data_IF_681862149824
#
_entry.id   IF_681862149824
#
_cell.length_a   1.000
_cell.length_b   1.000
_cell.length_c   1.000
_cell.angle_alpha   90.00
_cell.angle_beta   90.00
_cell.angle_gamma   90.00
#
_symmetry.space_group_name_H-M   'P 1'
#
loop_
_entity.id
_entity.type
_entity.pdbx_description
1 polymer ?
#
# COMPACT_ATOMS: atom_id res chain seq x y z
N UNK A 1 23.75 36.51 -6.96
CA UNK A 1 24.18 36.20 -5.79
C UNK A 1 24.33 34.85 -6.08
N UNK A 2 25.74 34.46 -5.98
CA UNK A 2 25.74 32.60 -6.25
C UNK A 2 25.54 31.55 -5.08
N UNK A 3 24.61 30.81 -5.52
CA UNK A 3 24.60 29.83 -4.27
C UNK A 3 26.12 29.21 -4.08
N UNK A 4 26.28 28.77 -2.98
CA UNK A 4 27.28 27.97 -2.50
C UNK A 4 27.22 26.21 -3.32
N UNK A 5 28.22 26.10 -3.86
CA UNK A 5 27.73 24.36 -4.06
C UNK A 5 27.53 23.33 -3.31
N UNK A 6 27.33 23.99 -1.76
CA UNK A 6 26.83 22.82 -0.58
C UNK A 6 25.53 22.96 -0.70
N UNK A 7 25.14 24.59 -0.57
CA UNK A 7 23.74 24.80 -0.88
C UNK A 7 22.77 24.30 -1.95
N UNK A 8 23.61 23.98 -3.25
CA UNK A 8 23.08 23.27 -3.78
C UNK A 8 22.82 22.06 -3.81
N UNK A 9 23.82 21.29 -3.86
CA UNK A 9 23.89 19.50 -3.00
C UNK A 9 22.76 19.46 -2.06
N UNK A 10 22.71 20.37 -1.05
CA UNK A 10 21.57 19.73 0.19
C UNK A 10 20.23 19.95 -0.36
N UNK A 11 19.99 21.42 -1.43
CA UNK A 11 18.66 21.05 -2.07
C UNK A 11 18.24 20.31 -2.74
N UNK A 12 19.30 19.89 -3.57
CA UNK A 12 19.34 18.58 -4.14
C UNK A 12 18.93 17.26 -3.76
N UNK A 13 19.53 17.15 -2.82
CA UNK A 13 18.96 15.74 -1.77
C UNK A 13 17.75 16.03 -1.30
N UNK A 14 16.81 17.21 -0.97
CA UNK A 14 15.93 17.25 -0.20
C UNK A 14 14.62 17.31 -1.59
N UNK A 15 14.89 17.91 -2.95
CA UNK A 15 13.87 17.41 -3.93
C UNK A 15 13.52 15.98 -3.83
N UNK A 16 13.70 15.01 -3.93
CA UNK A 16 13.71 13.77 -3.71
C UNK A 16 12.35 13.30 -2.93
N UNK A 17 12.81 14.08 -1.16
CA UNK A 17 12.09 13.60 -0.06
C UNK A 17 11.05 14.20 -1.00
N UNK A 18 10.69 15.75 -1.16
CA UNK A 18 9.63 16.43 -1.56
C UNK A 18 8.67 15.34 -2.08
N UNK A 19 9.43 14.93 -3.09
CA UNK A 19 8.69 13.89 -3.92
C UNK A 19 7.87 12.99 -3.23
N UNK A 20 8.79 11.68 -2.32
CA UNK A 20 8.08 11.04 -1.88
C UNK A 20 6.88 11.23 -1.24
N UNK A 21 7.04 12.36 -0.18
CA UNK A 21 5.72 13.17 0.30
C UNK A 21 4.93 13.28 -0.41
N UNK A 22 4.69 13.53 -1.51
CA UNK A 22 3.38 14.16 -2.23
C UNK A 22 3.02 13.16 -2.87
N UNK A 23 4.26 11.50 -3.09
CA UNK A 23 3.34 10.41 -3.63
C UNK A 23 2.87 9.98 -2.20
N UNK A 24 3.14 9.95 -1.24
CA UNK A 24 2.37 9.37 -0.09
C UNK A 24 1.33 10.36 0.21
N UNK A 25 1.14 11.63 0.23
CA UNK A 25 -0.10 12.60 0.31
C UNK A 25 -1.29 12.27 -0.92
N UNK A 26 -0.96 11.70 -2.24
CA UNK A 26 -1.44 11.89 -3.12
C UNK A 26 -2.44 10.07 -3.42
N UNK A 27 -1.65 9.16 -2.56
CA UNK A 27 -2.38 7.74 -2.68
C UNK A 27 -3.96 7.31 -2.41
N UNK A 28 -4.55 8.21 -1.64
CA UNK A 28 -6.16 7.95 -1.33
C UNK A 28 -6.38 8.66 -1.93
N UNK A 29 -6.49 9.48 -3.25
CA UNK A 29 -6.73 10.08 -4.01
C UNK A 29 -7.36 9.76 -5.42
N UNK A 30 -8.21 9.71 -6.03
CA UNK A 30 -8.48 8.83 -7.37
C UNK A 30 -7.03 9.15 -8.32
N UNK A 31 -6.34 8.21 -9.29
CA UNK A 31 -5.69 7.87 -10.06
C UNK A 31 -5.72 9.19 -11.11
N UNK A 32 -4.85 10.50 -10.70
CA UNK A 32 -5.34 11.43 -11.48
C UNK A 32 -3.43 12.13 -11.32
N UNK A 33 -3.86 13.35 -11.69
CA UNK A 33 -2.55 14.65 -12.12
C UNK A 33 -1.38 14.51 -11.20
N UNK A 34 -1.95 14.16 -9.55
CA UNK A 34 -1.31 14.33 -8.67
C UNK A 34 -0.27 13.20 -7.91
N UNK A 35 -0.24 12.03 -8.80
CA UNK A 35 0.12 10.81 -8.54
C UNK A 35 1.19 10.99 -9.56
N UNK A 36 0.52 10.70 -10.63
CA UNK A 36 1.21 11.39 -12.01
C UNK A 36 3.12 12.20 -12.01
N UNK A 37 2.22 13.68 -11.16
CA UNK A 37 3.13 14.69 -10.69
C UNK A 37 4.01 14.16 -9.85
N UNK A 38 3.84 13.44 -8.67
CA UNK A 38 4.85 13.05 -8.21
C UNK A 38 6.05 11.83 -8.23
N UNK A 39 5.41 11.21 -9.28
CA UNK A 39 6.02 10.34 -9.86
C UNK A 39 7.19 10.62 -10.98
N UNK A 40 6.74 11.56 -11.58
CA UNK A 40 7.22 12.52 -12.54
C UNK A 40 8.44 13.61 -11.69
N UNK A 41 8.11 13.74 -10.69
CA UNK A 41 8.66 14.45 -9.73
C UNK A 41 9.98 13.77 -9.35
N UNK A 42 9.44 12.42 -8.94
CA UNK A 42 10.68 11.61 -8.37
C UNK A 42 11.87 11.27 -9.63
N UNK A 43 10.95 11.45 -11.14
CA UNK A 43 11.81 10.69 -11.81
C UNK A 43 12.72 11.22 -12.33
N UNK A 44 13.10 12.84 -11.57
CA UNK A 44 13.71 13.68 -12.17
C UNK A 44 14.61 14.46 -11.29
N UNK A 45 13.89 14.19 -10.20
CA UNK A 45 14.78 14.84 -8.70
C UNK A 45 15.45 13.64 -8.26
N UNK A 46 15.13 12.44 -8.52
CA UNK A 46 15.99 11.55 -8.07
C UNK A 46 17.32 10.86 -9.20
N UNK A 47 17.42 11.08 -10.15
CA UNK A 47 18.46 11.71 -11.12
C UNK A 47 19.85 13.00 -10.74
N UNK A 48 18.87 13.97 -10.30
CA UNK A 48 19.66 14.73 -10.02
C UNK A 48 20.45 14.69 -9.15
N UNK A 49 19.58 14.84 -7.82
CA UNK A 49 19.94 13.97 -6.70
C UNK A 49 21.06 13.07 -6.43
N UNK A 50 21.20 12.08 -7.36
CA UNK A 50 22.25 11.20 -7.23
C UNK A 50 23.17 11.75 -8.47
N UNK A 51 23.49 12.44 -9.30
CA UNK A 51 24.31 13.46 -10.17
C UNK A 51 24.90 14.20 -8.85
N UNK A 52 24.47 15.31 -8.83
CA UNK A 52 25.25 16.41 -7.81
C UNK A 52 25.42 15.90 -6.63
N UNK A 53 24.95 15.30 -5.63
CA UNK A 53 25.72 14.68 -4.67
C UNK A 53 26.49 13.26 -5.09
N UNK A 54 27.02 13.09 -6.12
CA UNK A 54 27.81 12.00 -6.37
C UNK A 54 28.17 10.87 -5.61
N UNK A 55 26.74 10.64 -5.91
CA UNK A 55 26.00 8.77 -4.97
C UNK A 55 26.43 7.67 -5.77
N UNK A 56 26.66 7.62 -6.94
CA UNK A 56 27.90 6.86 -7.87
C UNK A 56 29.11 6.43 -7.01
N UNK A 57 29.83 7.33 -6.20
CA UNK A 57 30.98 6.71 -5.90
C UNK A 57 30.82 6.06 -4.15
N UNK A 58 29.93 6.18 -3.68
CA UNK A 58 29.47 4.88 -2.89
C UNK A 58 28.23 4.07 -2.92
N UNK A 59 28.06 3.82 -4.26
CA UNK A 59 27.35 2.99 -4.70
C UNK A 59 27.89 1.65 -4.77
N UNK A 60 27.57 0.53 -4.10
CA UNK A 60 27.71 -1.04 -3.66
C UNK A 60 26.32 -1.74 -3.94
N UNK A 61 26.71 -3.11 -4.33
CA UNK A 61 25.55 -4.22 -4.23
C UNK A 61 25.24 -4.34 -3.06
N UNK A 62 24.35 -4.18 -2.33
CA UNK A 62 23.45 -5.37 -1.27
C UNK A 62 22.04 -6.06 -1.47
N UNK A 63 22.50 -7.32 -0.82
CA UNK A 63 21.19 -8.13 -0.89
C UNK A 63 20.19 -7.90 -0.80
N UNK A 64 19.72 -6.56 -0.22
CA UNK A 64 18.53 -5.41 -0.12
C UNK A 64 17.94 -5.19 -1.40
N UNK A 65 18.53 -5.41 -2.71
CA UNK A 65 18.47 -4.45 -3.60
C UNK A 65 18.13 -5.62 -4.54
N UNK A 66 18.38 -6.75 -4.36
CA UNK A 66 17.47 -7.86 -4.91
C UNK A 66 15.73 -7.78 -4.98
N UNK A 67 15.00 -7.21 -3.85
CA UNK A 67 14.08 -6.65 -3.83
C UNK A 67 13.36 -5.60 -5.04
N UNK A 68 13.62 -4.37 -5.35
CA UNK A 68 13.89 -3.44 -5.92
C UNK A 68 14.49 -4.58 -7.48
N UNK A 69 15.09 -5.04 -7.94
CA UNK A 69 15.09 -6.08 -9.10
C UNK A 69 14.02 -7.14 -9.44
N UNK A 70 13.50 -7.91 -7.94
CA UNK A 70 12.41 -8.20 -8.21
C UNK A 70 10.94 -7.36 -8.69
N UNK A 71 11.11 -6.08 -8.11
CA UNK A 71 9.45 -5.36 -8.59
C UNK A 71 10.35 -4.85 -10.19
N UNK A 72 11.39 -4.64 -10.75
CA UNK A 72 11.24 -3.98 -12.25
C UNK A 72 11.30 -5.34 -13.10
N UNK A 73 12.18 -6.65 -12.26
CA UNK A 73 10.97 -8.08 -13.01
C UNK A 73 9.45 -8.08 -13.12
N UNK A 74 8.99 -7.48 -12.13
CA UNK A 74 7.72 -8.23 -11.97
C UNK A 74 7.01 -6.62 -13.14
N UNK A 75 7.17 -5.57 -13.34
CA UNK A 75 6.83 -4.94 -14.43
C UNK A 75 6.89 -4.96 -15.71
N UNK A 76 8.37 -5.74 -15.81
CA UNK A 76 8.70 -6.34 -17.37
C UNK A 76 7.76 -7.37 -17.68
N UNK A 77 7.33 -7.99 -16.83
CA UNK A 77 5.78 -9.23 -17.22
C UNK A 77 5.21 -8.57 -18.10
N UNK A 78 4.54 -6.69 -18.13
CA UNK A 78 3.49 -6.25 -18.85
C UNK A 78 3.96 -6.24 -20.02
N UNK A 79 5.09 -5.25 -20.05
CA UNK A 79 5.54 -5.31 -21.38
C UNK A 79 6.07 -6.53 -22.61
N UNK A 80 6.72 -7.87 -21.76
CA UNK A 80 6.86 -8.95 -22.49
C UNK A 80 5.55 -9.19 -22.90
N UNK A 81 4.73 -10.15 -21.73
CA UNK A 81 3.34 -10.85 -22.26
C UNK A 81 2.90 -10.16 -23.06
N UNK A 82 2.77 -8.73 -23.01
CA UNK A 82 2.17 -8.35 -24.51
C UNK A 82 2.81 -8.57 -26.08
N UNK A 83 3.65 -9.09 -26.20
CA UNK A 83 4.59 -9.40 -26.89
C UNK A 83 3.72 -10.42 -27.59
N UNK A 84 3.14 -11.31 -26.94
CA UNK A 84 2.38 -12.49 -27.04
C UNK A 84 0.47 -12.66 -27.05
N UNK A 85 0.77 -11.27 -26.49
CA UNK A 85 -1.20 -11.12 -26.49
C UNK A 85 -1.45 -10.47 -27.79
N UNK A 86 -2.39 -11.20 -28.53
CA UNK A 86 -2.84 -10.75 -29.80
C UNK A 86 -3.53 -9.04 -29.89
N UNK A 87 -4.51 -8.89 -28.34
CA UNK A 87 -5.07 -7.99 -28.40
C UNK A 87 -4.18 -6.46 -27.90
N UNK A 88 -4.29 -5.57 -28.60
CA UNK A 88 -3.85 -4.52 -28.04
C UNK A 88 -4.53 -3.14 -27.61
N UNK A 89 -5.46 -2.56 -26.69
CA UNK A 89 -6.49 -1.81 -26.36
C UNK A 89 -6.08 -0.84 -25.69
N UNK A 90 -6.79 0.27 -25.53
CA UNK A 90 -6.13 1.15 -24.86
C UNK A 90 -5.98 0.89 -23.19
N UNK A 91 -6.89 -0.19 -22.86
CA UNK A 91 -6.61 -0.88 -21.63
C UNK A 91 -5.09 -1.22 -21.07
N UNK A 92 -4.55 -1.83 -22.02
CA UNK A 92 -2.92 -2.02 -22.08
C UNK A 92 -1.73 -0.64 -21.53
N UNK A 93 -2.58 0.71 -22.26
CA UNK A 93 -1.56 1.67 -21.86
C UNK A 93 -2.06 2.00 -20.37
N UNK A 94 -3.40 2.17 -20.20
CA UNK A 94 -3.60 2.28 -18.56
C UNK A 94 -2.83 0.74 -17.63
N UNK A 95 -2.78 -0.37 -17.59
CA UNK A 95 -2.03 -1.48 -17.15
C UNK A 95 -1.25 -0.59 -17.00
N UNK A 96 0.22 -0.47 -18.01
CA UNK A 96 1.43 0.15 -17.86
C UNK A 96 1.24 1.19 -16.86
N UNK A 97 0.89 2.25 -17.35
CA UNK A 97 0.45 2.89 -16.14
C UNK A 97 0.65 2.66 -14.36
N UNK A 98 -0.15 1.33 -14.32
CA UNK A 98 -0.63 1.12 -13.08
C UNK A 98 0.37 0.43 -12.36
N UNK A 99 1.11 -0.64 -13.12
CA UNK A 99 2.61 -1.11 -12.60
C UNK A 99 3.49 -0.23 -12.56
N UNK A 100 3.65 1.19 -13.15
CA UNK A 100 4.97 2.01 -13.31
C UNK A 100 5.24 2.59 -11.89
N UNK A 101 4.81 2.16 -10.89
CA UNK A 101 4.98 2.25 -9.30
C UNK A 101 6.71 0.91 -9.26
N UNK A 102 6.14 0.08 -9.59
CA UNK A 102 7.19 -0.98 -9.47
C UNK A 102 8.46 -0.77 -10.18
N UNK A 103 8.17 -0.48 -11.62
CA UNK A 103 9.33 0.14 -12.16
C UNK A 103 10.29 1.43 -11.43
N UNK A 104 9.50 2.51 -11.21
CA UNK A 104 10.31 3.47 -10.58
C UNK A 104 10.45 3.62 -9.07
N UNK A 105 10.49 3.13 -8.29
CA UNK A 105 10.57 2.60 -7.18
C UNK A 105 11.51 1.18 -7.22
N UNK A 106 11.33 0.70 -7.87
CA UNK A 106 12.43 -0.25 -8.36
C UNK A 106 13.67 0.08 -8.77
N UNK A 107 13.71 1.27 -9.58
CA UNK A 107 15.20 2.02 -9.73
C UNK A 107 15.33 2.80 -8.78
N UNK A 108 14.73 3.67 -8.06
CA UNK A 108 14.77 4.37 -6.63
C UNK A 108 15.67 4.13 -5.95
N UNK A 109 15.34 2.61 -5.45
CA UNK A 109 15.72 1.50 -4.86
C UNK A 109 17.12 0.78 -5.05
N UNK A 110 17.45 0.62 -6.67
CA UNK A 110 18.64 0.24 -6.65
C UNK A 110 20.00 1.59 -6.57
N UNK A 111 19.48 2.70 -7.02
CA UNK A 111 20.13 3.96 -7.19
C UNK A 111 20.74 4.02 -6.13
N UNK A 112 19.61 4.13 -4.65
CA UNK A 112 19.97 4.26 -3.70
C UNK A 112 18.92 5.50 -3.24
N UNK A 113 19.35 5.69 -1.91
CA UNK A 113 18.44 6.48 -0.86
C UNK A 113 19.00 8.07 -0.52
N UNK A 114 18.04 8.95 -0.25
CA UNK A 114 18.68 10.42 0.18
C UNK A 114 18.26 9.90 1.89
N UNK A 115 19.84 10.41 2.33
CA UNK A 115 19.64 10.92 3.92
C UNK A 115 19.26 11.67 4.33
N UNK A 116 18.13 12.30 3.91
CA UNK A 116 17.28 13.68 4.47
C UNK A 116 16.32 12.89 4.33
N UNK A 117 15.88 11.85 3.72
CA UNK A 117 14.32 11.60 4.33
C UNK A 117 14.08 10.52 5.82
N UNK A 118 13.16 10.94 6.90
CA UNK A 118 13.10 10.47 7.84
C UNK A 118 11.44 9.89 7.60
N UNK A 119 11.26 8.30 8.00
CA UNK A 119 9.78 8.00 8.04
C UNK A 119 8.54 8.57 8.92
N UNK A 120 9.05 9.58 9.64
CA UNK A 120 7.96 10.28 10.67
C UNK A 120 7.62 11.28 9.53
N UNK A 121 8.22 11.79 8.77
CA UNK A 121 7.43 12.71 7.92
C UNK A 121 6.56 11.63 7.18
N UNK A 122 6.87 10.79 6.47
CA UNK A 122 5.85 9.67 6.18
C UNK A 122 4.56 9.47 6.71
N UNK A 123 5.35 9.31 7.90
CA UNK A 123 4.01 9.01 8.96
C UNK A 123 3.13 10.15 9.60
N UNK A 124 3.28 11.43 9.63
CA UNK A 124 2.91 12.63 9.77
C UNK A 124 2.41 13.28 8.70
N UNK A 125 2.70 12.74 7.29
CA UNK A 125 1.75 13.22 6.50
C UNK A 125 0.57 12.00 5.94
N UNK A 126 0.79 11.15 6.31
CA UNK A 126 -0.24 9.76 6.13
C UNK A 126 -1.62 10.34 7.22
N UNK A 127 -0.86 9.94 8.13
CA UNK A 127 -2.29 10.95 9.34
C UNK A 127 -2.86 12.35 9.27
N UNK A 128 -1.88 12.98 8.73
CA UNK A 128 -2.48 14.51 8.79
C UNK A 128 -3.68 14.44 7.62
N UNK A 129 -3.22 13.67 6.42
CA UNK A 129 -4.32 13.33 5.01
C UNK A 129 -5.19 12.23 5.05
N UNK A 130 -5.27 11.40 6.53
CA UNK A 130 -6.19 10.87 7.03
C UNK A 130 -6.89 11.27 7.54
N UNK A 131 -6.28 12.45 8.46
CA UNK A 131 -7.33 13.02 9.42
C UNK A 131 -8.32 14.44 8.41
N UNK A 132 -8.09 14.67 7.51
CA UNK A 132 -8.23 15.44 6.58
C UNK A 132 -9.33 15.08 5.51
N UNK A 133 -9.03 13.98 5.30
CA UNK A 133 -10.18 13.02 4.63
C UNK A 133 -11.76 12.25 5.51
N UNK A 134 -10.91 12.15 6.88
CA UNK A 134 -12.12 12.09 7.39
C UNK A 134 -13.18 13.30 8.08
N UNK A 135 -12.48 14.19 8.27
CA UNK A 135 -13.02 15.71 8.37
C UNK A 135 -13.82 16.07 7.43
N UNK A 136 -13.69 15.97 5.80
CA UNK A 136 -14.56 16.00 4.89
C UNK A 136 -15.20 15.01 4.64
N UNK A 137 -15.00 14.24 4.99
CA UNK A 137 -16.32 12.84 5.19
C UNK A 137 -17.37 13.66 6.16
N UNK A 138 -17.04 13.87 7.10
CA UNK A 138 -17.73 13.85 8.19
C UNK A 138 -18.77 15.12 7.91
N UNK A 139 -18.07 16.40 7.29
CA UNK A 139 -18.79 17.41 7.11
C UNK A 139 -19.57 16.93 6.16
N UNK A 140 -19.10 16.18 5.01
CA UNK A 140 -20.29 16.24 3.25
C UNK A 140 -21.66 15.31 4.22
N UNK A 141 -21.39 13.90 4.82
CA UNK A 141 -22.34 13.67 5.49
C UNK A 141 -22.99 14.24 6.22
N UNK A 142 -22.54 15.01 7.49
CA UNK A 142 -23.28 16.09 8.18
C UNK A 142 -24.51 16.75 7.74
N UNK A 143 -23.90 17.23 6.55
CA UNK A 143 -24.73 18.22 5.37
C UNK A 143 -26.18 17.71 5.04
N UNK A 144 -25.85 16.11 4.44
CA UNK A 144 -26.65 15.67 4.07
C UNK A 144 -27.66 15.00 4.73
N UNK A 145 -27.01 14.29 5.70
CA UNK A 145 -27.83 13.80 6.87
C UNK A 145 -27.89 13.95 8.60
N UNK A 146 -28.72 15.05 9.01
CA UNK A 146 -28.32 15.57 10.41
C UNK A 146 -28.46 14.27 11.48
N UNK A 147 -29.25 13.67 10.95
CA UNK A 147 -29.04 12.22 11.90
C UNK A 147 -27.80 11.04 12.18
N UNK A 148 -26.99 11.06 13.22
CA UNK A 148 -26.09 10.71 13.38
C UNK A 148 -26.52 8.89 13.25
N UNK A 149 -27.54 8.24 13.63
CA UNK A 149 -28.26 6.81 13.38
C UNK A 149 -27.68 6.42 11.41
N UNK A 150 -27.64 7.60 10.89
CA UNK A 150 -27.67 7.25 9.22
C UNK A 150 -25.91 7.49 8.75
N UNK A 151 -25.31 7.77 9.74
CA UNK A 151 -23.93 8.47 9.21
C UNK A 151 -23.14 6.60 9.07
N UNK A 152 -23.45 6.09 9.59
CA UNK A 152 -22.68 4.33 9.32
C UNK A 152 -23.20 4.19 8.06
N UNK A 153 -24.45 4.41 8.03
CA UNK A 153 -24.87 4.07 6.46
C UNK A 153 -24.38 5.28 4.99
N UNK A 154 -24.32 6.22 5.33
CA UNK A 154 -24.33 7.23 4.80
C UNK A 154 -22.53 7.69 4.78
N UNK A 155 -21.80 7.37 5.07
CA UNK A 155 -20.23 7.40 5.08
C UNK A 155 -19.73 6.40 4.08
N UNK A 156 -20.45 6.77 3.22
CA UNK A 156 -19.51 5.75 1.90
C UNK A 156 -18.31 6.91 1.06
N UNK A 157 -17.25 6.21 1.15
CA UNK A 157 -16.35 6.91 0.25
C UNK A 157 -16.32 6.90 -0.93
N UNK A 158 -17.18 6.05 -1.29
CA UNK A 158 -17.42 5.96 -2.94
C UNK A 158 -17.87 6.88 -3.82
N UNK A 159 -18.89 8.18 -3.18
CA UNK A 159 -19.87 8.69 -3.46
C UNK A 159 -19.01 10.44 -3.20
N UNK A 160 -17.71 10.47 -2.89
CA UNK A 160 -16.44 11.65 -2.64
C UNK A 160 -15.85 11.30 -4.27
N UNK A 161 -16.17 11.98 -5.21
CA UNK A 161 -15.63 12.41 -6.29
C UNK A 161 -14.03 12.46 -6.55
N UNK A 162 -13.19 12.62 -5.85
CA UNK A 162 -11.90 13.18 -5.65
C UNK A 162 -11.08 12.11 -5.27
N UNK A 163 -11.80 11.12 -4.14
CA UNK A 163 -11.49 10.25 -3.03
C UNK A 163 -11.38 8.66 -3.75
N UNK A 164 -10.38 8.36 -3.44
CA UNK A 164 -10.42 6.68 -4.21
C UNK A 164 -11.16 5.80 -3.42
N UNK A 165 -11.43 4.26 -4.08
CA UNK A 165 -12.75 3.82 -3.44
C UNK A 165 -12.29 3.20 -2.21
N UNK A 166 -13.12 2.57 -1.48
CA UNK A 166 -13.21 2.22 0.34
C UNK A 166 -12.15 1.50 0.62
N UNK A 167 -12.05 0.66 -0.66
CA UNK A 167 -10.56 -0.29 -0.84
C UNK A 167 -9.23 0.24 -0.34
N UNK A 168 -9.01 1.11 -1.41
CA UNK A 168 -7.65 1.98 -0.94
C UNK A 168 -7.43 2.91 -0.26
N UNK A 169 -8.66 3.56 0.35
CA UNK A 169 -8.97 4.77 1.15
C UNK A 169 -8.13 3.98 2.48
N UNK A 170 -9.23 2.42 2.82
CA UNK A 170 -9.25 1.41 3.91
C UNK A 170 -7.53 1.12 4.24
N UNK A 171 -7.50 0.88 3.39
CA UNK A 171 -5.54 0.55 2.84
C UNK A 171 -4.40 1.51 3.75
N UNK A 172 -4.79 3.26 3.28
CA UNK A 172 -3.98 3.88 3.50
C UNK A 172 -4.71 4.64 5.16
N UNK A 173 -5.55 4.05 5.61
CA UNK A 173 -5.84 4.25 6.97
C UNK A 173 -5.15 3.16 7.84
N UNK A 174 -4.89 1.89 7.05
CA UNK A 174 -4.09 0.65 8.21
C UNK A 174 -2.95 0.67 7.92
N UNK A 175 -2.06 1.77 7.15
CA UNK A 175 -0.63 2.16 6.68
C UNK A 175 -0.51 3.42 7.66
N UNK A 176 -1.15 4.13 7.95
CA UNK A 176 -1.45 5.56 8.67
C UNK A 176 -1.57 4.85 10.19
N UNK A 177 -2.01 4.39 10.60
CA UNK A 177 -2.15 3.40 11.92
C UNK A 177 -0.61 2.92 12.21
N UNK A 178 -0.23 1.81 11.39
CA UNK A 178 1.15 1.11 11.45
C UNK A 178 1.89 2.55 11.64
N UNK A 179 2.63 3.69 10.47
CA UNK A 179 3.31 4.15 11.20
C UNK A 179 3.22 5.11 12.16
N UNK A 180 1.79 5.82 12.59
CA UNK A 180 1.48 6.06 13.72
C UNK A 180 1.94 5.14 14.85
N UNK A 181 1.79 3.87 15.07
CA UNK A 181 2.30 3.60 16.10
C UNK A 181 3.63 3.14 16.62
N UNK A 182 4.74 3.42 14.59
CA UNK A 182 6.09 3.34 15.32
C UNK A 182 6.35 4.30 15.64
N UNK A 183 6.07 5.83 15.43
CA UNK A 183 6.09 6.97 15.92
C UNK A 183 5.85 6.96 17.48
N UNK A 184 5.33 6.50 17.73
CA UNK A 184 4.57 6.50 19.37
C UNK A 184 5.66 5.53 19.57
N UNK A 185 6.06 4.54 19.92
CA UNK A 185 6.47 3.69 20.11
C UNK A 185 8.27 3.23 20.09
N UNK A 186 8.79 3.80 18.78
CA UNK A 186 9.96 3.48 18.69
C UNK A 186 10.78 4.48 18.16
N UNK A 187 10.12 5.82 17.91
CA UNK A 187 10.53 6.76 18.24
C UNK A 187 11.42 7.61 19.11
N UNK A 188 12.19 7.84 19.58
CA UNK A 188 12.75 9.06 20.71
C UNK A 188 12.25 10.22 20.66
N UNK A 189 10.54 10.38 20.42
CA UNK A 189 10.55 11.82 20.93
C UNK A 189 9.96 11.91 22.22
N UNK A 190 9.42 13.26 22.22
CA UNK A 190 8.80 13.86 23.27
C UNK A 190 7.46 13.22 23.46
N UNK A 191 6.94 13.31 25.08
CA UNK A 191 5.83 12.66 25.16
C UNK A 191 4.56 13.71 24.43
N UNK A 192 4.35 14.86 24.79
CA UNK A 192 3.54 15.64 23.37
C UNK A 192 3.64 15.32 22.26
N UNK A 193 4.47 14.74 21.64
CA UNK A 193 4.40 14.38 20.20
C UNK A 193 3.70 13.24 19.86
N UNK A 194 4.44 12.49 21.09
CA UNK A 194 3.58 11.11 21.27
C UNK A 194 1.96 11.11 21.11
N UNK A 195 1.19 11.73 22.59
CA UNK A 195 -0.14 12.10 22.50
C UNK A 195 -0.20 12.69 20.98
N UNK A 196 -0.09 13.89 20.76
CA UNK A 196 -0.28 14.10 19.49
C UNK A 196 -0.44 13.24 18.21
N UNK A 197 0.96 12.45 17.94
CA UNK A 197 0.64 11.32 16.89
C UNK A 197 -0.94 10.31 17.13
N UNK A 198 -1.07 10.05 18.69
CA UNK A 198 -1.79 9.36 18.85
C UNK A 198 -3.42 9.66 18.64
N UNK A 199 -3.61 11.19 18.70
CA UNK A 199 -4.94 11.69 18.35
C UNK A 199 -5.09 12.36 17.41
N UNK A 200 -4.15 11.73 15.87
CA UNK A 200 -4.42 12.08 14.43
C UNK A 200 -4.44 10.52 14.62
N UNK A 201 -4.48 9.56 15.19
CA UNK A 201 -4.71 7.66 14.71
C UNK A 201 -5.79 7.79 14.81
N UNK A 202 -6.73 8.38 15.93
CA UNK A 202 -8.43 8.32 16.24
C UNK A 202 -8.99 8.73 14.67
N UNK A 203 -9.13 9.53 14.04
CA UNK A 203 -9.46 9.89 13.10
C UNK A 203 -9.88 8.37 12.10
N UNK A 204 -8.47 7.90 11.93
CA UNK A 204 -8.52 6.31 10.80
C UNK A 204 -9.00 5.64 11.60
N UNK A 205 -8.91 5.57 12.85
CA UNK A 205 -9.63 3.90 13.16
C UNK A 205 -10.78 4.51 13.51
N UNK A 206 -11.59 5.29 13.64
CA UNK A 206 -13.39 5.66 13.73
C UNK A 206 -13.69 5.64 11.89
N UNK A 207 -12.75 6.08 11.00
CA UNK A 207 -13.33 5.74 9.92
C UNK A 207 -13.19 4.33 9.43
N UNK A 208 -12.51 3.55 9.65
CA UNK A 208 -12.12 1.86 9.80
C UNK A 208 -13.75 1.27 10.70
N UNK A 209 -14.04 1.43 11.59
CA UNK A 209 -15.31 1.19 12.23
C UNK A 209 -16.36 1.43 11.28
N UNK A 210 -16.55 2.63 10.68
CA UNK A 210 -17.90 3.28 10.38
C UNK A 210 -17.65 3.14 8.79
N UNK A 211 -16.88 2.96 8.04
CA UNK A 211 -16.38 2.74 6.25
C UNK A 211 -17.28 1.09 6.16
N UNK A 212 -18.12 1.15 4.68
CA UNK A 212 -18.06 -0.07 4.04
C UNK A 212 -17.24 -1.08 3.89
N UNK A 213 -16.28 -0.96 3.45
CA UNK A 213 -14.84 -2.04 3.67
C UNK A 213 -14.45 -2.78 4.70
N UNK A 214 -15.41 -3.93 4.79
CA UNK A 214 -15.07 -5.11 5.62
C UNK A 214 -13.57 -5.61 5.72
N UNK A 215 -13.19 -5.09 4.67
CA UNK A 215 -11.40 -6.10 3.87
C UNK A 215 -10.22 -5.21 5.10
N UNK A 216 -10.51 -3.74 5.30
CA UNK A 216 -9.76 -2.55 5.92
C UNK A 216 -10.77 -3.09 7.17
N UNK A 217 -11.32 -3.28 7.70
CA UNK A 217 -11.70 -3.43 9.57
C UNK A 217 -11.08 -4.38 9.95
N UNK A 218 -11.38 -6.08 8.80
CA UNK A 218 -10.57 -7.57 9.24
C UNK A 218 -8.56 -6.98 9.08
N UNK A 219 -8.30 -6.18 8.15
CA UNK A 219 -6.71 -6.01 7.81
C UNK A 219 -6.62 -5.38 9.89
N UNK A 220 -7.32 -4.13 10.17
CA UNK A 220 -6.87 -3.48 11.42
C UNK A 220 -7.12 -4.44 12.31
N UNK A 221 -8.01 -5.13 12.53
CA UNK A 221 -8.08 -6.06 14.22
C UNK A 221 -6.81 -7.37 13.52
N UNK A 222 -6.67 -7.80 12.42
CA UNK A 222 -5.69 -8.91 12.36
C UNK A 222 -3.95 -8.19 12.64
N UNK A 223 -4.13 -7.25 11.32
CA UNK A 223 -2.40 -6.20 12.06
C UNK A 223 -2.26 -5.98 13.84
N UNK A 224 -3.40 -5.34 14.24
CA UNK A 224 -3.72 -5.23 15.82
C UNK A 224 -3.25 -6.45 16.43
N UNK A 225 -3.57 -7.44 16.48
CA UNK A 225 -3.70 -8.75 17.42
C UNK A 225 -2.06 -9.03 16.95
N UNK A 226 -1.68 -9.52 15.58
CA UNK A 226 -0.41 -9.84 15.34
C UNK A 226 0.79 -8.77 16.04
N UNK A 227 0.38 -7.38 16.17
CA UNK A 227 1.32 -6.54 16.97
C UNK A 227 1.32 -6.98 18.14
N UNK A 228 0.21 -6.83 18.95
CA UNK A 228 -0.18 -6.96 20.34
C UNK A 228 0.71 -8.48 21.02
N UNK A 229 0.50 -9.55 20.05
CA UNK A 229 1.46 -10.91 20.31
C UNK A 229 2.42 -10.50 20.27
N UNK A 230 3.20 -9.98 18.77
CA UNK A 230 4.39 -9.70 19.06
C UNK A 230 5.59 -9.07 20.21
N UNK A 231 4.67 -8.41 20.37
CA UNK A 231 5.05 -7.35 20.94
C UNK A 231 5.09 -8.06 22.16
N UNK A 232 4.31 -8.77 22.69
CA UNK A 232 3.90 -9.56 24.11
C UNK A 232 5.07 -10.34 24.09
N UNK A 233 5.46 -11.09 23.33
CA UNK A 233 6.34 -12.64 23.23
C UNK A 233 7.81 -11.84 22.86
N UNK A 234 8.13 -10.59 22.39
CA UNK A 234 9.53 -10.07 22.31
C UNK A 234 10.06 -9.17 23.82
N UNK A 235 8.76 -8.65 24.01
CA UNK A 235 9.22 -8.43 25.21
C UNK A 235 9.38 -8.89 26.99
N UNK A 236 8.29 -10.16 26.62
CA UNK A 236 8.29 -10.72 28.09
C UNK A 236 7.34 -10.78 28.83
N UNK A 237 6.23 -9.48 28.91
CA UNK A 237 5.54 -9.09 29.44
C UNK A 237 4.17 -9.99 28.96
N UNK A 238 4.17 -11.17 30.29
CA UNK A 238 2.79 -12.36 30.21
C UNK A 238 0.99 -11.46 30.61
N UNK A 239 1.64 -10.39 31.53
CA UNK A 239 0.41 -9.53 31.91
C UNK A 239 -0.56 -9.31 30.48
N UNK A 240 0.09 -8.88 29.53
CA UNK A 240 -0.65 -8.71 28.20
C UNK A 240 -1.34 -9.55 27.98
N UNK A 241 -0.96 -10.66 28.01
CA UNK A 241 -2.09 -11.69 27.83
C UNK A 241 -3.85 -11.85 27.95
N UNK A 242 -3.55 -10.44 29.11
CA UNK A 242 -5.28 -10.40 29.36
C UNK A 242 -5.21 -8.69 28.34
N UNK A 243 -5.00 -8.29 28.03
CA UNK A 243 -4.52 -7.38 26.14
C UNK A 243 -5.14 -7.88 25.71
N UNK A 244 -4.32 -8.92 24.95
CA UNK A 244 -4.33 -9.62 23.66
C UNK A 244 -5.78 -10.53 24.17
N UNK A 245 -6.17 -11.07 25.04
CA UNK A 245 -7.43 -11.70 25.53
C UNK A 245 -8.78 -10.93 25.27
N UNK A 246 -8.73 -9.27 25.89
CA UNK A 246 -9.56 -8.54 25.87
C UNK A 246 -9.74 -8.28 24.40
N UNK A 247 -8.79 -8.08 23.71
CA UNK A 247 -8.77 -7.72 21.96
C UNK A 247 -9.86 -8.84 21.19
N UNK A 248 -8.95 -9.84 21.55
CA UNK A 248 -9.72 -10.94 20.95
C UNK A 248 -11.47 -11.16 21.46
N UNK A 249 -11.43 -10.84 22.44
CA UNK A 249 -13.47 -10.89 22.66
C UNK A 249 -14.13 -8.98 22.67
N UNK A 250 -13.39 -8.52 22.51
CA UNK A 250 -13.79 -6.96 21.62
C UNK A 250 -13.64 -7.44 19.97
N UNK A 251 -12.78 -7.61 19.22
CA UNK A 251 -13.10 -8.09 17.80
C UNK A 251 -14.04 -8.81 17.87
N UNK A 252 -13.73 -10.33 18.02
CA UNK A 252 -15.47 -11.11 18.24
C UNK A 252 -16.53 -10.44 18.12
N UNK A 253 -16.74 -9.24 19.43
CA UNK A 253 -17.93 -9.03 19.33
C UNK A 253 -18.00 -8.02 17.96
N UNK A 254 -17.19 -7.16 17.91
CA UNK A 254 -16.80 -6.61 16.46
C UNK A 254 -17.69 -6.95 15.60
N UNK A 255 -17.14 -8.09 15.11
CA UNK A 255 -17.24 -9.70 13.67
C UNK A 255 -18.60 -9.70 14.13
N UNK A 256 -19.09 -10.44 15.23
CA UNK A 256 -20.64 -10.68 15.28
C UNK A 256 -21.71 -10.07 15.21
N UNK A 257 -21.32 -8.90 15.97
CA UNK A 257 -22.04 -7.73 15.56
C UNK A 257 -22.30 -7.05 14.26
N UNK A 258 -21.62 -7.19 13.38
CA UNK A 258 -21.22 -6.26 12.10
C UNK A 258 -21.71 -7.23 11.01
N UNK A 259 -23.35 -6.63 11.13
CA UNK A 259 -24.04 -7.63 9.64
C UNK A 259 -23.06 -7.54 8.38
N UNK A 260 -22.36 -6.50 8.23
CA UNK A 260 -21.73 -6.52 6.75
C UNK A 260 -21.04 -7.71 7.02
N UNK A 261 -20.33 -8.50 8.29
CA UNK A 261 -19.06 -9.55 7.95
C UNK A 261 -20.36 -10.86 8.27
N UNK A 262 -21.40 -10.62 8.77
CA UNK A 262 -22.69 -11.74 8.74
C UNK A 262 -22.73 -12.55 6.98
N UNK A 263 -21.89 -11.78 6.09
CA UNK A 263 -22.20 -12.32 4.67
C UNK A 263 -21.03 -12.80 4.10
N UNK A 264 -19.93 -12.83 5.05
CA UNK A 264 -18.96 -13.32 4.58
C UNK A 264 -18.59 -14.98 4.27
N UNK A 265 -19.71 -15.68 5.52
CA UNK A 265 -19.57 -17.33 5.13
C UNK A 265 -21.37 -17.54 4.08
N UNK A 266 -21.91 -16.57 3.35
CA UNK A 266 -22.98 -17.39 2.88
C UNK A 266 -23.03 -17.19 1.49
N UNK A 267 -23.23 -19.01 0.93
CA UNK A 267 -23.38 -19.33 -0.20
C UNK A 267 -23.88 -18.03 -1.39
N UNK A 268 -24.72 -16.94 -1.08
CA UNK A 268 -24.97 -16.22 -1.79
C UNK A 268 -23.83 -14.85 -2.13
N UNK A 269 -22.66 -15.49 -1.63
CA UNK A 269 -21.21 -14.31 -1.67
C UNK A 269 -20.96 -14.38 -3.31
N UNK A 270 -21.17 -13.48 -3.91
CA UNK A 270 -20.39 -13.33 -5.68
C UNK A 270 -19.40 -13.45 -6.05
N UNK A 271 -18.58 -13.57 -4.97
CA UNK A 271 -16.95 -13.45 -5.10
C UNK A 271 -16.52 -15.39 -5.73
N UNK A 272 -17.45 -15.88 -4.90
CA UNK A 272 -17.20 -17.87 -5.06
C UNK A 272 -17.35 -17.79 -6.41
N UNK A 273 -18.29 -16.98 -7.16
CA UNK A 273 -18.63 -17.29 -8.28
C UNK A 273 -17.70 -16.69 -9.62
N UNK A 274 -17.00 -15.41 -9.48
CA UNK A 274 -16.14 -15.13 -9.88
C UNK A 274 -14.52 -15.90 -9.81
N UNK A 275 -14.53 -16.29 -8.27
CA UNK A 275 -13.27 -16.58 -8.29
C UNK A 275 -13.07 -18.27 -9.35
N UNK A 276 -14.72 -18.94 -9.06
CA UNK A 276 -14.62 -20.23 -9.82
C UNK A 276 -14.44 -20.01 -11.29
N UNK A 277 -15.20 -19.07 -11.78
CA UNK A 277 -14.62 -18.44 -13.58
C UNK A 277 -13.03 -18.35 -13.54
N UNK A 278 -12.63 -17.79 -12.73
CA UNK A 278 -11.17 -16.74 -12.78
C UNK A 278 -10.24 -18.36 -12.75
N UNK A 279 -10.45 -19.31 -11.91
CA UNK A 279 -10.01 -21.02 -11.60
C UNK A 279 -10.26 -21.37 -13.14
N UNK A 280 -11.39 -21.48 -13.42
CA UNK A 280 -11.83 -22.18 -15.04
C UNK A 280 -10.74 -21.72 -16.08
N UNK A 281 -10.91 -20.57 -16.25
CA UNK A 281 -9.72 -19.80 -17.06
C UNK A 281 -8.32 -19.79 -17.03
N UNK A 282 -8.18 -20.16 -15.17
CA UNK A 282 -6.44 -19.89 -15.26
C UNK A 282 -5.61 -21.54 -15.82
N UNK A 283 -6.98 -22.76 -15.75
CA UNK A 283 -6.74 -23.91 -16.13
C UNK A 283 -6.94 -25.11 -17.29
N UNK A 284 -7.05 -23.82 -17.98
CA UNK A 284 -6.58 -23.34 -19.46
C UNK A 284 -5.18 -23.57 -19.99
N UNK A 285 -4.67 -22.46 -19.37
CA UNK A 285 -3.24 -21.53 -19.55
C UNK A 285 -2.45 -21.46 -18.35
N UNK A 286 -2.41 -22.68 -17.55
CA UNK A 286 -1.81 -22.13 -16.32
C UNK A 286 -0.31 -21.66 -16.30
N UNK A 287 0.23 -21.70 -17.55
CA UNK A 287 1.75 -21.81 -17.26
C UNK A 287 2.16 -20.65 -17.72
N UNK A 288 1.52 -20.05 -18.77
CA UNK A 288 1.33 -18.51 -19.71
C UNK A 288 0.54 -17.27 -19.04
N UNK A 289 -0.47 -17.85 -18.63
CA UNK A 289 -1.64 -17.24 -18.79
C UNK A 289 -2.43 -16.61 -20.04
N UNK A 290 -3.17 -15.59 -20.20
CA UNK A 290 -3.80 -15.45 -21.62
C UNK A 290 -2.99 -14.17 -21.90
N UNK A 291 -2.01 -13.16 -20.94
CA UNK A 291 -1.76 -11.81 -21.42
C UNK A 291 -2.59 -11.06 -20.51
N UNK A 292 -2.17 -9.32 -21.01
CA UNK A 292 -3.17 -8.48 -19.75
C UNK A 292 -4.42 -8.08 -20.63
N UNK A 293 -4.59 -8.11 -21.70
CA UNK A 293 -5.66 -7.95 -22.48
C UNK A 293 -6.27 -8.66 -22.54
N UNK A 294 -6.01 -10.34 -23.09
CA UNK A 294 -6.96 -11.56 -23.47
C UNK A 294 -7.56 -12.33 -22.61
N UNK A 295 -6.54 -12.16 -21.25
CA UNK A 295 -7.50 -12.28 -20.02
C UNK A 295 -8.41 -12.11 -19.42
N UNK A 296 -8.39 -10.50 -19.27
CA UNK A 296 -9.89 -9.97 -18.93
C UNK A 296 -11.05 -10.08 -19.90
N UNK A 297 -10.49 -10.46 -21.07
CA UNK A 297 -11.79 -10.58 -22.22
C UNK A 297 -12.23 -12.00 -22.04
N UNK A 298 -11.08 -13.11 -22.41
CA UNK A 298 -11.78 -14.14 -21.86
C UNK A 298 -12.24 -14.15 -20.39
N UNK A 299 -12.07 -13.91 -19.47
CA UNK A 299 -13.04 -13.86 -17.71
C UNK A 299 -14.06 -13.24 -18.44
N UNK A 300 -14.43 -12.11 -18.77
CA UNK A 300 -15.84 -11.78 -19.18
C UNK A 300 -16.23 -12.40 -19.99
N UNK A 301 -15.92 -13.38 -20.90
CA UNK A 301 -17.01 -14.03 -22.00
C UNK A 301 -17.12 -15.81 -21.22
N UNK A 302 -16.49 -15.91 -20.32
CA UNK A 302 -16.46 -17.47 -19.29
C UNK A 302 -17.53 -17.34 -18.59
N UNK A 303 -17.56 -15.64 -17.60
CA UNK A 303 -18.60 -15.37 -17.02
C UNK A 303 -20.21 -14.92 -17.49
N UNK A 304 -20.04 -14.51 -18.46
CA UNK A 304 -21.26 -14.56 -19.51
C UNK A 304 -22.21 -15.28 -19.90
N UNK A 305 -20.96 -16.70 -20.23
CA UNK A 305 -21.47 -17.81 -20.40
C UNK A 305 -21.81 -19.21 -19.36
N UNK A 306 -21.17 -18.82 -18.33
CA UNK A 306 -21.58 -19.65 -16.90
C UNK A 306 -23.09 -18.78 -16.64
N UNK A 307 -24.01 -19.94 -16.73
CA UNK A 307 -25.51 -19.71 -15.55
C UNK A 307 -25.44 -19.59 -14.48
N UNK A 308 -24.70 -20.52 -13.72
CA UNK A 308 -24.77 -20.15 -12.28
C UNK A 308 -24.28 -19.38 -11.96
N UNK A 309 -23.30 -18.95 -12.41
CA UNK A 309 -22.82 -17.13 -12.17
C UNK A 309 -23.73 -16.37 -13.13
N UNK A 310 -24.35 -16.31 -13.61
CA UNK A 310 -25.62 -15.16 -14.35
C UNK A 310 -26.45 -14.78 -13.57
N UNK A 311 -27.26 -16.39 -12.85
CA UNK A 311 -28.45 -16.69 -11.68
C UNK A 311 -28.02 -15.68 -10.46
N UNK A 312 -26.80 -16.21 -9.73
CA UNK A 312 -26.61 -15.56 -8.83
C UNK A 312 -25.73 -13.91 -9.04
N UNK A 313 -25.43 -13.55 -9.88
CA UNK A 313 -25.13 -12.06 -10.72
C UNK A 313 -26.60 -11.77 -10.64
N UNK A 314 -27.34 -12.32 -11.37
CA UNK A 314 -28.58 -11.22 -11.43
C UNK A 314 -29.18 -11.01 -9.98
N UNK A 315 -29.37 -11.79 -8.98
CA UNK A 315 -29.68 -11.62 -8.13
C UNK A 315 -29.16 -10.41 -6.90
N UNK A 316 -27.75 -10.27 -7.09
CA UNK A 316 -27.23 -8.97 -6.41
C UNK A 316 -27.20 -8.18 -7.20
N UNK A 317 -27.66 -8.26 -8.60
CA UNK A 317 -27.70 -7.10 -9.40
C UNK A 317 -29.46 -6.32 -9.17
N UNK A 318 -30.00 -7.29 -8.52
CA UNK A 318 -31.66 -6.82 -8.36
C UNK A 318 -31.72 -6.42 -6.76
N UNK A 319 -30.79 -6.84 -6.27
CA UNK A 319 -30.54 -6.68 -4.64
C UNK A 319 -29.85 -5.10 -4.75
N UNK A 320 -28.99 -4.67 -5.73
CA UNK A 320 -28.73 -3.28 -6.04
C UNK A 320 -29.08 -2.40 -7.14
N UNK A 321 -30.21 -2.02 -7.42
CA UNK A 321 -30.99 -1.73 -8.71
C UNK A 321 -30.09 -0.52 -9.11
N UNK A 322 -28.99 0.18 -8.79
CA UNK A 322 -28.26 1.30 -8.51
C UNK A 322 -27.16 1.07 -10.02
N UNK A 323 -26.81 -0.64 -9.96
CA UNK A 323 -25.93 -0.94 -11.13
C UNK A 323 -26.11 -1.53 -12.24
N UNK A 324 -27.71 -1.52 -12.28
CA UNK A 324 -28.91 -2.31 -13.91
C UNK A 324 -29.18 -0.88 -14.44
N UNK A 325 -29.44 -0.04 -13.83
CA UNK A 325 -29.73 0.80 -14.78
C UNK A 325 -28.79 1.89 -15.44
N UNK A 326 -27.47 1.53 -15.37
CA UNK A 326 -26.50 2.33 -16.01
C UNK A 326 -25.34 1.41 -17.07
N UNK A 327 -26.31 0.44 -17.22
CA UNK A 327 -25.72 -0.72 -18.69
C UNK A 327 -23.96 -1.38 -17.86
N UNK A 328 -23.81 -0.97 -16.49
CA UNK A 328 -22.07 -1.09 -15.97
C UNK A 328 -22.11 -2.26 -15.22
N UNK A 329 -23.43 -3.63 -15.41
CA UNK A 329 -22.93 -4.38 -15.29
C UNK A 329 -22.10 -5.43 -15.56
N UNK A 330 -21.58 -4.71 -16.88
CA UNK A 330 -20.38 -5.77 -17.39
C UNK A 330 -18.86 -4.79 -17.27
N UNK A 331 -19.38 -3.78 -16.55
CA UNK A 331 -17.58 -2.94 -16.69
C UNK A 331 -17.27 -3.84 -15.10
N UNK A 332 -17.77 -3.83 -14.15
CA UNK A 332 -17.40 -4.74 -12.84
C UNK A 332 -17.05 -6.28 -12.90
N UNK A 333 -17.04 -7.59 -13.84
CA UNK A 333 -17.08 -8.19 -14.10
C UNK A 333 -15.39 -8.40 -14.68
N UNK A 334 -15.07 -6.95 -14.75
CA UNK A 334 -13.63 -7.11 -15.30
C UNK A 334 -12.55 -7.91 -15.21
N UNK A 335 -12.64 -8.17 -13.54
CA UNK A 335 -11.15 -8.57 -13.01
C UNK A 335 -11.98 -9.29 -11.80
N UNK A 336 -11.10 -10.40 -11.46
CA UNK A 336 -11.72 -11.28 -10.23
C UNK A 336 -11.45 -10.94 -8.81
N UNK A 337 -11.41 -9.61 -8.59
CA UNK A 337 -11.29 -8.93 -7.13
C UNK A 337 -10.05 -9.82 -6.31
N UNK A 338 -9.24 -10.14 -6.80
CA UNK A 338 -8.27 -10.92 -6.14
C UNK A 338 -7.09 -11.19 -7.21
N UNK A 339 -6.15 -10.30 -6.27
CA UNK A 339 -4.36 -9.90 -7.04
C UNK A 339 -3.70 -11.40 -7.63
N UNK A 340 -3.79 -12.33 -6.42
CA UNK A 340 -3.22 -13.33 -7.33
C UNK A 340 -3.52 -14.48 -8.45
N UNK A 341 -5.04 -14.67 -8.43
CA UNK A 341 -6.01 -14.54 -9.74
C UNK A 341 -5.94 -14.07 -10.67
N UNK A 342 -6.30 -12.99 -10.62
CA UNK A 342 -5.82 -11.69 -12.15
C UNK A 342 -4.33 -11.96 -12.41
N UNK A 343 -2.96 -12.24 -11.65
CA UNK A 343 -1.76 -12.44 -11.79
C UNK A 343 -1.85 -13.40 -12.74
N UNK A 344 -2.50 -14.61 -12.23
CA UNK A 344 -2.51 -15.76 -12.55
C UNK A 344 -2.96 -15.89 -13.88
N UNK A 345 -4.16 -15.54 -14.27
CA UNK A 345 -4.56 -15.26 -15.87
C UNK A 345 -3.89 -14.66 -16.73
N UNK A 346 -3.09 -13.33 -16.25
CA UNK A 346 -2.54 -12.68 -17.25
C UNK A 346 -0.86 -13.33 -17.38
N UNK A 347 -0.36 -13.73 -16.28
CA UNK A 347 1.29 -13.78 -16.36
C UNK A 347 1.73 -15.46 -16.40
N UNK A 348 0.37 -16.19 -15.93
CA UNK A 348 0.45 -17.80 -15.50
C UNK A 348 1.24 -17.65 -14.40
N UNK A 349 2.08 -19.30 -14.13
CA UNK A 349 2.98 -19.75 -12.83
C UNK A 349 4.31 -18.45 -12.85
N UNK A 350 4.38 -17.52 -13.78
CA UNK A 350 5.81 -16.97 -13.77
C UNK A 350 5.54 -15.80 -13.15
N UNK A 351 3.85 -14.91 -13.43
CA UNK A 351 3.35 -13.83 -12.74
C UNK A 351 3.59 -13.97 -11.29
N UNK A 352 2.89 -15.74 -11.02
CA UNK A 352 2.34 -15.57 -9.59
C UNK A 352 3.90 -15.68 -8.87
N UNK A 353 4.80 -16.74 -9.23
CA UNK A 353 5.99 -16.69 -8.97
C UNK A 353 7.05 -15.59 -8.10
N UNK A 354 6.63 -13.97 -9.75
CA UNK A 354 7.39 -13.31 -9.23
C UNK A 354 6.75 -12.42 -8.37
N UNK A 355 5.27 -12.17 -7.70
CA UNK A 355 4.49 -11.44 -6.94
C UNK A 355 4.90 -12.67 -5.54
N UNK A 356 4.54 -13.40 -5.51
CA UNK A 356 5.00 -13.79 -4.15
C UNK A 356 6.40 -13.61 -3.71
N UNK A 357 7.85 -13.41 -4.50
CA UNK A 357 8.81 -13.00 -4.34
C UNK A 357 8.62 -11.19 -3.94
N UNK A 358 8.29 -10.73 -4.84
CA UNK A 358 7.76 -9.22 -4.22
C UNK A 358 7.23 -8.71 -2.92
N UNK A 359 6.53 -9.85 -2.78
CA UNK A 359 5.90 -9.72 -1.01
C UNK A 359 6.73 -10.70 -0.08
N UNK A 360 7.58 -11.69 -0.27
CA UNK A 360 8.11 -12.46 0.65
C UNK A 360 9.64 -11.62 0.58
N UNK A 361 10.10 -11.78 -0.47
CA UNK A 361 11.44 -10.55 -0.17
C UNK A 361 12.13 -9.49 0.84
N UNK A 362 10.76 -8.79 1.03
CA UNK A 362 10.85 -7.60 2.38
C UNK A 362 10.81 -8.46 3.62
N UNK A 363 9.96 -9.46 3.29
CA UNK A 363 9.90 -9.88 4.98
C UNK A 363 11.12 -10.60 5.28
N UNK A 364 11.82 -11.12 4.35
CA UNK A 364 13.28 -11.56 5.12
C UNK A 364 14.45 -10.58 5.00
N UNK A 365 14.24 -9.21 4.69
CA UNK A 365 15.36 -8.50 5.05
C UNK A 365 15.59 -7.93 6.49
N UNK A 366 16.95 -8.06 7.00
CA UNK A 366 16.67 -8.05 8.64
C UNK A 366 16.72 -6.44 9.13
N UNK A 367 15.62 -5.55 8.89
CA UNK A 367 15.64 -3.94 9.13
C UNK A 367 15.51 -3.92 10.64
N UNK A 368 15.82 -4.76 11.75
CA UNK A 368 15.90 -4.60 13.05
C UNK A 368 14.30 -3.91 13.64
N UNK A 369 14.67 -2.50 13.67
CA UNK A 369 13.41 -2.02 14.83
C UNK A 369 12.54 -1.99 13.91
N UNK A 370 12.38 -1.53 12.49
CA UNK A 370 11.64 -1.66 11.36
C UNK A 370 10.86 -2.78 10.84
N UNK A 371 11.82 -3.82 10.74
CA UNK A 371 11.27 -5.26 10.66
C UNK A 371 10.02 -5.57 10.81
N UNK A 372 8.72 -5.22 12.01
CA UNK A 372 7.94 -5.61 12.18
C UNK A 372 6.90 -4.89 11.69
N UNK A 373 7.08 -3.35 11.25
CA UNK A 373 6.69 -2.55 10.62
C UNK A 373 6.00 -2.40 9.45
N UNK A 374 7.24 -3.06 8.91
CA UNK A 374 7.28 -3.68 7.60
C UNK A 374 6.24 -4.46 6.95
N UNK A 375 6.28 -5.91 7.57
CA UNK A 375 5.96 -6.98 7.65
C UNK A 375 4.57 -6.23 7.78
N UNK A 376 3.69 -5.75 9.25
CA UNK A 376 2.37 -5.17 8.86
C UNK A 376 2.06 -4.51 7.78
N UNK A 377 2.75 -4.04 7.00
CA UNK A 377 2.34 -3.20 6.29
C UNK A 377 2.45 -4.12 4.35
N UNK A 378 3.08 -4.94 4.97
CA UNK A 378 2.95 -6.34 3.78
C UNK A 378 1.65 -6.80 3.95
N UNK A 379 1.31 -7.26 5.66
CA UNK A 379 0.37 -8.36 5.72
C UNK A 379 -1.02 -7.55 5.37
N UNK A 380 -0.37 -6.10 5.56
CA UNK A 380 -2.31 -5.22 5.26
C UNK A 380 -2.22 -5.19 3.86
N UNK A 381 -1.31 -5.06 2.92
CA UNK A 381 -1.26 -4.97 1.17
C UNK A 381 -1.74 -6.74 1.09
N UNK A 382 -1.10 -7.54 1.43
CA UNK A 382 -1.82 -8.73 1.26
C UNK A 382 -3.31 -9.67 1.32
N UNK A 383 -3.59 -9.06 2.59
CA UNK A 383 -5.33 -8.99 3.10
C UNK A 383 -5.92 -8.08 1.85
N UNK A 384 -5.71 -7.05 1.49
CA UNK A 384 -6.39 -6.04 0.22
C UNK A 384 -6.04 -6.80 -1.15
N UNK A 385 -5.03 -7.51 -0.99
CA UNK A 385 -4.70 -8.14 -2.29
C UNK A 385 -5.49 -9.32 -2.78
N UNK A 386 -6.05 -10.15 -1.13
CA UNK A 386 -7.01 -11.11 -1.40
C UNK A 386 -8.15 -10.85 -1.80
N UNK A 387 -8.25 -9.79 -1.82
CA UNK A 387 -9.97 -9.16 -2.05
C UNK A 387 -10.08 -8.12 -3.07
N UNK A 388 -9.13 -7.98 -4.03
CA UNK A 388 -8.93 -6.99 -4.85
C UNK A 388 -7.83 -7.14 -5.74
N UNK A 389 -7.94 -6.71 -7.02
CA UNK A 389 -7.43 -6.82 -8.08
C UNK A 389 -5.86 -5.37 -8.15
N UNK A 390 -4.42 -6.29 -8.34
CA UNK A 390 -3.12 -5.17 -8.34
C UNK A 390 -3.54 -4.30 -9.24
N UNK A 391 -4.38 -4.66 -10.45
CA UNK A 391 -4.54 -3.64 -11.31
C UNK A 391 -5.14 -2.46 -11.07
N UNK A 392 -6.13 -2.54 -10.31
CA UNK A 392 -6.89 -1.22 -9.97
C UNK A 392 -6.41 -0.59 -8.87
N UNK A 393 -6.46 0.80 -8.84
CA UNK A 393 -6.53 1.93 -8.04
C UNK A 393 -5.00 1.79 -7.20
N UNK A 394 -3.62 1.22 -7.58
CA UNK A 394 -2.51 2.11 -7.59
C UNK A 394 -2.02 1.10 -6.54
N UNK A 395 -2.54 -0.05 -6.05
CA UNK A 395 -2.06 -1.01 -5.19
C UNK A 395 -0.69 -1.12 -4.86
N UNK A 396 0.15 -1.95 -6.10
CA UNK A 396 1.17 -2.03 -6.25
C UNK A 396 2.01 -0.39 -5.75
N UNK A 397 1.50 0.39 -5.84
CA UNK A 397 2.38 1.83 -5.48
C UNK A 397 2.36 2.06 -3.76
N UNK A 398 1.22 1.77 -2.96
CA UNK A 398 1.55 1.33 -1.97
C UNK A 398 2.43 0.29 -1.19
N UNK A 399 2.84 -1.03 -1.84
CA UNK A 399 3.73 -1.72 -1.53
C UNK A 399 4.90 -1.83 -1.90
N UNK A 400 5.31 -1.31 -2.94
CA UNK A 400 6.45 -1.15 -3.16
C UNK A 400 7.06 0.79 -2.52
N UNK A 401 6.27 1.56 -1.88
CA UNK A 401 6.37 2.53 -1.38
C UNK A 401 7.00 1.91 0.29
N UNK A 402 6.36 1.49 0.76
CA UNK A 402 6.79 0.98 1.82
C UNK A 402 7.98 0.08 2.04
N UNK A 403 7.95 -0.34 1.34
CA UNK A 403 9.41 -1.19 1.39
C UNK A 403 10.41 0.05 1.05
N UNK A 404 10.22 1.03 0.23
CA UNK A 404 11.14 1.83 0.26
C UNK A 404 11.49 2.95 1.54
N UNK A 405 10.97 3.31 1.69
CA UNK A 405 10.62 3.97 3.32
C UNK A 405 11.08 3.22 4.07
N UNK A 406 11.09 2.03 4.61
CA UNK A 406 11.51 1.25 5.33
C UNK A 406 12.91 1.05 5.70
N UNK A 407 13.64 0.74 4.35
CA UNK A 407 14.81 0.09 3.86
C UNK A 407 15.20 1.86 3.73
N UNK A 408 14.72 2.72 3.59
CA UNK A 408 15.52 4.12 3.22
C UNK A 408 15.70 4.37 5.27
N UNK A 409 15.09 4.52 5.36
CA UNK A 409 15.01 4.68 7.09
C UNK A 409 16.17 3.88 7.56
N UNK A 410 16.06 2.45 7.94
CA UNK A 410 17.08 2.00 7.77
C UNK A 410 18.80 2.01 7.66
N UNK A 411 18.75 1.76 6.14
CA UNK A 411 20.09 2.63 5.52
C UNK A 411 21.18 3.47 6.29
N UNK A 412 20.05 5.00 6.68
CA UNK A 412 20.28 5.92 7.05
C UNK A 412 20.79 5.82 8.81
N UNK A 413 20.35 5.06 9.57
CA UNK A 413 20.31 4.87 10.49
C UNK A 413 21.69 3.76 10.94
N UNK A 414 21.92 2.96 10.13
CA UNK A 414 23.40 2.21 9.89
C UNK A 414 24.68 3.37 9.20
N UNK A 415 24.09 3.80 8.77
CA UNK A 415 25.12 4.94 8.40
C UNK A 415 25.17 5.86 9.11
N UNK A 416 24.94 5.98 9.66
CA UNK A 416 24.86 7.50 10.87
C UNK A 416 25.62 7.17 11.98
N UNK A 417 25.22 5.78 12.10
CA UNK A 417 25.87 4.65 13.43
C UNK A 417 27.53 4.81 13.01
N UNK A 418 27.54 4.35 11.63
CA UNK A 418 28.70 4.01 11.08
C UNK A 418 29.72 5.68 11.26
N UNK A 419 29.14 6.76 11.19
CA UNK A 419 29.96 8.11 11.22
C UNK A 419 30.23 7.97 12.62
N UNK A 420 29.53 8.25 13.40
CA UNK A 420 29.52 8.24 14.84
C UNK A 420 30.81 7.14 15.80
N UNK A 421 30.90 5.94 14.90
CA UNK A 421 32.03 5.27 15.37
C UNK A 421 33.06 5.69 15.07
N UNK A 422 33.03 6.16 13.72
CA UNK A 422 34.64 6.54 13.22
C UNK A 422 34.98 7.78 13.62
N UNK A 423 34.04 8.96 14.17
CA UNK A 423 34.12 9.94 15.07
C UNK A 423 34.96 9.67 16.50
N UNK A 424 34.48 8.63 17.27
CA UNK A 424 34.77 8.46 18.09
C UNK A 424 35.87 7.75 18.76
N UNK A 425 36.65 6.94 17.21
CA UNK A 425 37.86 6.13 17.73
C UNK A 425 39.22 7.38 16.36
N UNK A 426 38.53 8.54 16.23
CA UNK A 426 39.55 9.22 15.98
C UNK A 426 39.18 11.00 16.19
N UNK A 427 39.43 10.95 17.72
CA UNK A 427 38.86 11.99 17.88
C UNK A 427 39.76 13.56 17.46
N UNK A 428 39.11 14.31 16.89
CA UNK A 428 40.07 15.40 16.38
C UNK A 428 41.12 15.84 17.46
N UNK A 429 42.20 15.96 17.40
CA UNK A 429 43.24 16.33 18.37
C UNK A 429 42.76 17.40 18.87
N UNK A 430 42.66 18.07 19.79
CA UNK A 430 42.03 19.56 19.76
C UNK A 430 43.52 20.21 19.46
N UNK A 431 43.44 21.23 18.45
CA UNK A 431 44.35 22.06 18.28
C UNK A 431 44.72 22.69 19.67
N UNK A 432 45.12 22.76 19.88
CA UNK A 432 45.64 23.58 21.23
C UNK A 432 46.39 25.27 20.91
N UNK A 433 45.42 26.07 20.60
CA UNK A 433 45.93 27.34 20.26
C UNK A 433 47.23 27.50 21.28
N UNK A 434 48.67 27.29 20.77
CA UNK A 434 49.60 28.01 21.27
C UNK A 434 49.51 29.52 20.72
N UNK A 435 49.58 30.04 22.01
CA UNK A 435 49.85 31.13 22.62
C UNK A 435 51.05 32.33 22.13
#
# INVERSE_FOLDING_TARGET
MTLSQEKINNMAACLPVVGLLLLVAALPFHYGCAQRFALYWLAVTYPLDYVLNHRWSHWHWTPAKWIYVAFIAFFCLVPVWQLFDPIRTPLFDFTIEQYAPFLAVGLCGIAGITDKFQIDYAAWTMLGVSTAIVICLIVRTGLHHPDFAHWVLCFNINRAEHINTHMVVNLYFNLSLILGIFVVLYEKRSVIVRIITALYMVPSIFALLITEGRTGLLTFLLCTFVFLLHYMLVRRRWWMLSVVAAFVVLAGGIIMNNERLELIGKTTNPRIYIWKVAVETIMEKPVLGYGVCSAREEFVRRGLADKEFNEHYADYVRTFPKYTAQGRVHFEIMHPHNALLETWMQFGVFGVFLLVICLILPSLMRLGKYQLFLDLCILAFVMQACFESLGNNLQPMYLCLMVLLFQNQYQSDVYLQKLKRQASEHPVAEITPTA
#
